data_IF_028202993557
#
_entry.id   IF_028202993557
#
_cell.length_a   1.000
_cell.length_b   1.000
_cell.length_c   1.000
_cell.angle_alpha   90.00
_cell.angle_beta   90.00
_cell.angle_gamma   90.00
#
_symmetry.space_group_name_H-M   'P 1'
#
loop_
_entity.id
_entity.type
_entity.pdbx_description
1 polymer ?
#
# COMPACT_ATOMS: atom_id res chain seq x y z
N UNK A 1 -56.20 15.55 13.95
CA UNK A 1 -55.18 16.41 13.63
C UNK A 1 -55.61 17.18 12.71
N UNK A 2 -55.64 18.21 12.73
CA UNK A 2 -55.94 18.99 11.70
C UNK A 2 -55.37 19.54 10.40
N UNK A 3 -55.97 19.83 9.41
CA UNK A 3 -54.82 20.04 7.94
C UNK A 3 -53.86 21.03 8.05
N UNK A 4 -54.01 22.04 8.65
CA UNK A 4 -52.68 22.95 9.05
C UNK A 4 -51.89 22.53 9.77
N UNK A 5 -52.12 21.37 10.66
CA UNK A 5 -51.01 20.97 11.44
C UNK A 5 -50.18 19.96 10.68
N UNK A 6 -50.38 19.16 9.71
CA UNK A 6 -49.63 18.38 8.79
C UNK A 6 -49.09 19.27 8.29
N UNK A 7 -49.72 20.24 7.59
CA UNK A 7 -48.69 21.23 6.41
C UNK A 7 -47.53 22.02 7.22
N UNK A 8 -47.59 22.39 8.52
CA UNK A 8 -46.68 23.05 9.45
C UNK A 8 -45.45 21.17 9.65
N UNK A 9 -46.04 20.82 9.78
CA UNK A 9 -44.90 19.29 10.04
C UNK A 9 -44.20 19.17 9.23
N UNK A 10 -45.14 18.47 7.95
CA UNK A 10 -44.44 18.15 6.36
C UNK A 10 -43.66 19.08 5.67
N UNK A 11 -43.92 20.22 5.74
CA UNK A 11 -43.27 21.14 4.82
C UNK A 11 -42.14 21.83 5.19
N UNK A 12 -41.31 21.59 6.39
CA UNK A 12 -39.70 21.20 6.46
C UNK A 12 -39.03 20.26 6.28
N UNK A 13 -39.92 19.07 5.71
CA UNK A 13 -38.89 17.67 5.05
C UNK A 13 -38.92 17.99 3.57
N UNK A 14 -40.06 18.64 2.84
CA UNK A 14 -40.49 18.60 1.39
C UNK A 14 -39.93 19.64 1.31
N UNK A 15 -39.42 20.67 2.11
CA UNK A 15 -38.25 21.43 1.37
C UNK A 15 -36.91 21.09 1.78
N UNK A 16 -36.41 20.42 2.49
CA UNK A 16 -35.36 19.51 2.93
C UNK A 16 -35.13 18.67 1.55
N UNK A 17 -35.95 17.80 1.42
CA UNK A 17 -35.48 16.94 0.23
C UNK A 17 -35.67 17.39 -1.09
N UNK A 18 -36.20 18.45 -1.10
CA UNK A 18 -36.09 19.38 -2.47
C UNK A 18 -35.03 20.01 -2.65
N UNK A 19 -34.39 20.91 -1.87
CA UNK A 19 -32.80 20.91 -1.49
C UNK A 19 -31.94 20.24 -1.60
N UNK A 20 -32.16 18.66 -0.71
CA UNK A 20 -31.03 17.62 -1.30
C UNK A 20 -30.92 17.14 -2.67
N UNK A 21 -32.22 16.87 -3.30
CA UNK A 21 -32.27 16.23 -4.93
C UNK A 21 -31.89 17.57 -5.73
N UNK A 22 -32.33 18.99 -5.24
CA UNK A 22 -31.82 19.96 -6.50
C UNK A 22 -30.42 19.98 -6.28
N UNK A 23 -29.73 19.96 -5.23
CA UNK A 23 -28.17 20.33 -5.15
C UNK A 23 -27.65 19.00 -5.89
N UNK A 24 -28.13 17.87 -5.56
CA UNK A 24 -27.39 16.35 -5.84
C UNK A 24 -27.67 16.96 -7.58
N UNK A 25 -28.48 17.44 -8.32
CA UNK A 25 -28.87 16.89 -9.73
C UNK A 25 -28.01 18.47 -10.36
N UNK A 26 -27.95 19.22 -9.33
CA UNK A 26 -26.72 20.52 -9.88
C UNK A 26 -25.61 19.93 -10.03
N UNK A 27 -25.32 19.07 -9.22
CA UNK A 27 -23.98 18.44 -8.76
C UNK A 27 -23.61 17.32 -9.96
N UNK A 28 -24.60 17.04 -10.06
CA UNK A 28 -24.14 15.66 -11.29
C UNK A 28 -24.21 16.22 -12.52
N UNK A 29 -24.86 17.71 -12.90
CA UNK A 29 -25.20 18.09 -14.29
C UNK A 29 -23.33 19.02 -14.51
N UNK A 30 -22.79 18.91 -13.29
CA UNK A 30 -21.10 19.92 -13.46
C UNK A 30 -20.31 18.72 -13.67
N UNK A 31 -20.36 17.18 -13.17
CA UNK A 31 -19.35 16.35 -12.77
C UNK A 31 -20.06 15.15 -13.22
N UNK A 32 -19.75 14.88 -14.92
CA UNK A 32 -19.97 13.46 -15.26
C UNK A 32 -19.78 12.22 -14.72
N UNK A 33 -18.76 12.04 -14.13
CA UNK A 33 -17.47 11.64 -13.42
C UNK A 33 -18.59 10.51 -11.84
N UNK A 34 -19.95 11.17 -11.73
CA UNK A 34 -20.18 10.82 -10.13
C UNK A 34 -21.01 9.55 -10.28
N UNK A 35 -21.02 8.52 -11.47
CA UNK A 35 -22.40 7.55 -11.74
C UNK A 35 -21.98 6.10 -10.93
N UNK A 36 -21.39 5.80 -9.72
CA UNK A 36 -20.81 4.63 -9.45
C UNK A 36 -20.40 4.75 -7.44
N UNK A 37 -21.48 4.93 -6.90
CA UNK A 37 -21.83 5.02 -5.46
C UNK A 37 -23.40 4.54 -5.09
N UNK A 38 -23.30 3.06 -4.90
CA UNK A 38 -24.60 2.64 -4.22
C UNK A 38 -25.09 3.24 -3.18
N UNK A 39 -26.38 3.73 -3.17
CA UNK A 39 -26.94 4.14 -2.14
C UNK A 39 -27.50 2.91 -1.00
N UNK A 40 -26.78 2.83 0.09
CA UNK A 40 -27.25 2.04 1.02
C UNK A 40 -27.94 2.35 1.90
N UNK A 41 -29.04 1.55 2.34
CA UNK A 41 -30.22 2.57 3.51
C UNK A 41 -30.11 1.95 3.92
N UNK A 42 -30.18 3.00 5.64
CA UNK A 42 -30.34 2.98 6.55
C UNK A 42 -31.17 2.07 7.27
N UNK A 43 -31.05 0.87 7.96
CA UNK A 43 -31.57 0.44 9.21
C UNK A 43 -30.97 -0.66 9.82
N UNK A 44 -30.19 -1.38 10.73
CA UNK A 44 -30.69 -1.76 11.67
C UNK A 44 -29.23 -1.44 13.14
N UNK A 45 -29.74 -0.79 13.96
CA UNK A 45 -28.58 -0.83 15.18
C UNK A 45 -28.36 -1.98 16.00
N UNK A 46 -26.80 -2.80 16.69
CA UNK A 46 -26.36 -3.10 17.46
C UNK A 46 -25.08 -4.19 17.26
N UNK A 47 -24.21 -3.71 16.61
CA UNK A 47 -22.82 -4.02 17.03
C UNK A 47 -22.02 -3.31 16.94
N UNK A 48 -22.21 -1.70 18.16
CA UNK A 48 -20.81 -0.82 18.23
C UNK A 48 -20.35 -1.66 19.02
N UNK A 49 -18.60 -2.22 18.65
CA UNK A 49 -17.85 -2.06 18.71
C UNK A 49 -16.56 -2.25 17.75
N UNK A 50 -16.72 -2.63 16.47
CA UNK A 50 -15.62 -2.25 15.62
C UNK A 50 -15.52 -1.07 14.63
N UNK A 51 -16.48 -0.65 14.51
CA UNK A 51 -17.29 0.40 13.54
C UNK A 51 -17.02 1.95 13.73
N UNK A 52 -16.30 2.41 14.57
CA UNK A 52 -15.32 3.63 14.72
C UNK A 52 -14.02 3.83 13.91
N UNK A 53 -14.30 3.42 12.42
CA UNK A 53 -12.82 3.70 11.66
C UNK A 53 -13.36 4.41 9.61
N UNK A 54 -13.66 5.36 9.63
CA UNK A 54 -13.16 5.56 8.22
C UNK A 54 -11.75 6.44 8.56
N UNK A 55 -11.14 5.36 7.43
CA UNK A 55 -9.74 5.69 7.92
C UNK A 55 -9.19 7.21 7.38
N UNK A 56 -8.62 7.89 8.07
CA UNK A 56 -8.27 9.57 7.90
C UNK A 56 -7.31 9.61 7.11
N UNK A 57 -7.39 10.12 5.65
CA UNK A 57 -6.32 10.61 4.95
C UNK A 57 -4.82 11.22 5.52
N UNK A 58 -3.70 10.85 5.41
CA UNK A 58 -3.50 11.81 6.46
C UNK A 58 -3.29 13.15 6.04
N UNK A 59 -3.56 13.98 7.42
CA UNK A 59 -4.10 15.77 6.90
C UNK A 59 -2.70 16.59 6.66
N UNK A 60 -1.89 16.33 6.58
CA UNK A 60 -0.65 16.96 6.14
C UNK A 60 -0.91 16.53 4.29
N UNK A 61 -0.05 17.66 3.83
CA UNK A 61 0.43 17.22 2.22
C UNK A 61 1.61 16.68 2.08
N UNK A 62 1.35 15.58 1.00
CA UNK A 62 2.42 14.70 0.68
C UNK A 62 4.03 15.38 0.92
N UNK A 63 5.45 14.87 1.46
CA UNK A 63 6.24 15.73 1.82
C UNK A 63 6.99 15.82 0.48
N UNK A 64 7.88 16.95 0.13
CA UNK A 64 8.44 16.86 -0.72
C UNK A 64 9.71 16.25 -1.17
N UNK A 65 10.27 15.94 0.36
CA UNK A 65 11.27 15.09 -0.03
C UNK A 65 11.02 14.01 1.46
N UNK A 66 11.02 12.52 0.83
CA UNK A 66 10.97 11.83 1.74
C UNK A 66 11.93 11.26 2.66
N UNK A 67 11.89 11.33 3.98
CA UNK A 67 12.50 10.06 4.70
C UNK A 67 11.90 9.07 5.38
N UNK A 68 12.16 7.73 5.43
CA UNK A 68 11.82 6.89 6.26
C UNK A 68 12.29 5.98 6.76
N UNK A 69 11.63 5.29 8.24
CA UNK A 69 12.08 4.45 9.04
C UNK A 69 11.50 3.09 8.83
N UNK A 70 12.15 1.70 8.74
CA UNK A 70 11.70 0.81 8.31
C UNK A 70 11.81 -0.05 9.75
N UNK A 71 10.32 -0.79 9.51
CA UNK A 71 10.34 -1.00 10.79
C UNK A 71 9.46 -2.73 10.57
N UNK A 72 9.30 -3.48 11.12
CA UNK A 72 8.67 -4.79 11.06
C UNK A 72 6.85 -4.07 11.38
N UNK A 73 6.08 -5.31 11.08
CA UNK A 73 4.80 -4.52 11.67
C UNK A 73 4.47 -5.26 13.23
N UNK A 74 4.25 -4.25 14.06
CA UNK A 74 4.49 -4.47 15.44
C UNK A 74 3.62 -5.33 15.58
N UNK A 75 3.37 -6.37 16.45
CA UNK A 75 2.47 -6.92 16.99
C UNK A 75 1.93 -6.88 18.56
N UNK A 76 2.53 -5.84 18.83
CA UNK A 76 1.90 -5.81 20.46
C UNK A 76 1.68 -4.03 20.31
N UNK A 77 0.95 -3.64 21.49
CA UNK A 77 0.71 -2.27 21.83
C UNK A 77 2.41 -1.81 21.88
N UNK A 78 2.85 -1.93 22.64
CA UNK A 78 4.43 -1.49 22.95
C UNK A 78 5.15 -1.34 22.49
N UNK A 79 5.40 -2.35 21.35
CA UNK A 79 6.12 -2.47 20.10
C UNK A 79 5.27 -1.08 18.73
N UNK A 80 4.58 -0.67 18.70
CA UNK A 80 3.88 -0.10 18.07
C UNK A 80 3.99 1.34 18.60
N UNK A 81 3.89 1.71 20.21
CA UNK A 81 4.12 2.60 20.38
C UNK A 81 5.84 2.91 20.10
N UNK A 82 6.87 2.64 20.70
CA UNK A 82 7.85 2.62 20.60
C UNK A 82 8.45 2.29 18.78
N UNK A 83 7.64 1.77 17.72
CA UNK A 83 8.32 2.20 15.91
C UNK A 83 7.61 3.47 15.76
N UNK A 84 6.48 4.23 16.62
CA UNK A 84 6.03 5.36 16.47
C UNK A 84 6.59 6.36 16.97
N UNK A 85 7.36 6.15 18.22
CA UNK A 85 8.56 7.05 18.63
C UNK A 85 10.01 7.23 17.48
N UNK A 86 9.90 6.07 17.29
CA UNK A 86 10.98 5.67 16.68
C UNK A 86 11.34 6.26 15.81
N UNK A 87 10.31 6.16 14.50
CA UNK A 87 10.35 7.18 13.43
C UNK A 87 10.19 8.62 13.19
N UNK A 88 9.78 9.53 14.80
CA UNK A 88 10.03 10.86 15.53
C UNK A 88 11.65 10.62 15.74
N UNK A 89 11.92 10.38 16.44
CA UNK A 89 13.22 10.44 16.94
C UNK A 89 14.35 10.42 15.56
N UNK A 90 13.92 9.37 14.62
CA UNK A 90 14.64 9.53 13.31
C UNK A 90 14.59 10.54 12.19
N UNK A 91 13.74 11.55 12.86
CA UNK A 91 12.99 12.59 11.63
C UNK A 91 12.43 12.16 10.65
N UNK A 92 12.59 10.95 10.28
CA UNK A 92 11.26 10.27 9.53
C UNK A 92 10.00 10.98 9.07
N UNK A 93 9.66 11.02 7.84
CA UNK A 93 8.11 11.20 7.53
C UNK A 93 7.02 10.26 7.30
N UNK A 94 7.65 9.04 6.85
CA UNK A 94 7.19 7.76 6.49
C UNK A 94 7.41 6.74 7.23
N UNK A 95 6.61 5.38 7.70
CA UNK A 95 7.02 4.18 8.06
C UNK A 95 6.91 3.69 7.03
N UNK A 96 8.14 2.98 6.84
CA UNK A 96 8.20 1.13 6.43
C UNK A 96 7.96 0.55 6.69
N UNK A 97 6.93 -0.21 6.91
CA UNK A 97 6.12 -1.45 7.11
C UNK A 97 6.63 -2.45 6.54
N UNK A 98 7.50 -3.30 7.05
CA UNK A 98 7.93 -4.81 5.86
C UNK A 98 7.37 -5.64 6.44
N UNK A 99 6.82 -6.58 5.84
CA UNK A 99 6.38 -7.61 5.48
C UNK A 99 7.54 -8.99 4.95
N UNK A 100 7.86 -9.80 5.57
CA UNK A 100 8.64 -10.68 4.74
C UNK A 100 7.72 -11.55 3.95
N UNK A 101 7.78 -12.38 2.71
CA UNK A 101 7.20 -13.20 2.22
C UNK A 101 8.40 -14.77 2.02
N UNK A 102 7.66 -15.78 2.36
CA UNK A 102 8.24 -17.16 2.09
C UNK A 102 7.87 -18.21 1.27
N UNK A 103 8.08 -19.00 0.89
CA UNK A 103 7.48 -20.25 0.35
C UNK A 103 7.42 -21.66 1.31
N UNK A 104 6.58 -22.36 1.86
CA UNK A 104 6.24 -23.39 2.37
C UNK A 104 7.22 -24.70 1.72
N UNK A 105 7.61 -25.32 2.65
CA UNK A 105 7.99 -26.99 1.35
C UNK A 105 7.22 -27.04 0.36
N UNK A 106 6.06 -27.01 0.71
CA UNK A 106 4.63 -27.40 -0.50
C UNK A 106 4.56 -26.37 -1.46
N UNK A 107 5.33 -25.49 -1.51
CA UNK A 107 5.29 -24.41 -2.62
C UNK A 107 4.49 -23.14 -2.34
N UNK A 108 3.61 -22.95 -0.64
CA UNK A 108 2.66 -22.16 -0.87
C UNK A 108 3.31 -20.94 -0.62
N UNK A 109 2.97 -19.81 -0.66
CA UNK A 109 3.41 -18.47 -0.39
C UNK A 109 2.61 -18.12 0.72
N UNK A 110 3.35 -17.98 2.07
CA UNK A 110 3.03 -17.20 3.44
C UNK A 110 3.12 -16.06 3.65
N UNK A 111 2.91 -14.98 3.96
CA UNK A 111 3.73 -13.64 4.96
C UNK A 111 4.49 -14.18 6.25
N UNK A 112 5.23 -13.89 6.48
CA UNK A 112 5.94 -14.03 7.95
C UNK A 112 6.39 -12.77 8.60
N UNK A 113 6.38 -12.67 9.73
CA UNK A 113 6.45 -11.71 10.60
C UNK A 113 6.63 -11.85 11.49
N UNK A 114 8.18 -12.00 12.39
CA UNK A 114 8.95 -12.78 13.25
C UNK A 114 8.31 -14.15 13.81
N UNK A 115 7.83 -14.73 15.13
CA UNK A 115 7.42 -16.02 14.90
C UNK A 115 5.99 -16.14 14.11
N UNK A 116 5.66 -15.47 13.54
CA UNK A 116 4.10 -15.03 13.39
C UNK A 116 3.76 -15.37 11.79
N UNK A 117 2.64 -16.16 11.42
CA UNK A 117 2.26 -16.79 10.16
C UNK A 117 1.29 -16.36 9.71
N UNK A 118 0.12 -16.29 10.60
CA UNK A 118 -1.34 -15.94 10.53
C UNK A 118 -1.37 -14.72 9.31
N UNK A 119 -1.64 -14.94 8.41
CA UNK A 119 -1.88 -13.58 7.97
C UNK A 119 -3.26 -12.79 8.25
N UNK A 120 -4.19 -13.12 8.49
CA UNK A 120 -4.98 -12.26 9.16
C UNK A 120 -4.53 -11.21 10.36
N UNK A 121 -3.96 -12.32 11.72
CA UNK A 121 -3.15 -11.59 12.47
C UNK A 121 -2.08 -10.29 12.15
N UNK A 122 -1.22 -10.28 11.41
CA UNK A 122 -0.57 -9.71 10.54
C UNK A 122 -1.02 -8.71 9.39
N UNK A 123 -2.13 -8.47 9.29
CA UNK A 123 -3.02 -7.42 8.66
C UNK A 123 -3.59 -6.68 9.35
N UNK A 124 -4.10 -7.47 10.53
CA UNK A 124 -5.15 -6.50 11.63
C UNK A 124 -4.43 -5.52 12.03
N UNK A 125 -3.08 -5.99 12.45
CA UNK A 125 -1.48 -5.13 13.10
C UNK A 125 -1.63 -4.20 11.75
N UNK A 126 -1.04 -4.35 10.62
CA UNK A 126 -0.89 -3.30 10.10
C UNK A 126 -1.29 -2.67 9.65
N UNK A 127 -2.83 -2.71 9.70
CA UNK A 127 -3.85 -1.44 9.39
C UNK A 127 -4.17 -0.79 10.83
N UNK A 128 -4.02 -1.15 12.18
CA UNK A 128 -3.64 -0.86 13.30
C UNK A 128 -2.39 0.39 12.96
N UNK A 129 -1.44 -0.18 12.49
CA UNK A 129 -0.15 0.44 12.69
C UNK A 129 -0.77 1.77 11.63
N UNK A 130 -0.63 1.48 10.75
CA UNK A 130 -1.24 2.32 9.50
C UNK A 130 -2.25 3.92 9.96
N UNK A 131 -3.20 3.27 10.46
CA UNK A 131 -4.42 4.06 11.02
C UNK A 131 -3.37 5.06 12.19
N UNK A 132 -2.95 4.41 13.48
CA UNK A 132 -2.23 5.28 14.39
C UNK A 132 -0.85 6.36 13.63
N UNK A 133 0.11 5.83 13.01
CA UNK A 133 0.64 6.34 12.05
C UNK A 133 -0.08 8.04 11.53
N UNK A 134 -1.17 7.58 10.63
CA UNK A 134 -1.60 8.76 9.99
C UNK A 134 -1.81 9.61 10.72
N UNK A 135 -2.88 9.65 11.97
CA UNK A 135 -3.20 9.89 13.22
C UNK A 135 -1.88 10.92 13.74
N UNK A 136 -0.84 10.39 13.68
CA UNK A 136 0.51 11.58 13.85
C UNK A 136 0.86 12.09 12.83
N UNK A 137 0.38 12.00 11.47
CA UNK A 137 0.95 12.30 10.70
C UNK A 137 2.25 12.08 9.89
N UNK A 138 2.28 10.63 10.21
CA UNK A 138 3.62 10.10 9.61
C UNK A 138 2.63 8.99 8.61
N UNK A 139 2.98 9.37 7.10
CA UNK A 139 2.87 8.31 6.11
C UNK A 139 3.71 7.28 6.14
N UNK A 140 2.89 6.31 5.52
CA UNK A 140 2.94 4.46 5.08
C UNK A 140 3.41 4.08 3.90
N UNK A 141 4.19 3.20 4.17
CA UNK A 141 5.02 2.58 2.75
C UNK A 141 4.50 1.21 3.45
N UNK A 142 4.32 0.47 2.30
CA UNK A 142 3.96 -1.41 2.78
C UNK A 142 4.74 -2.07 1.62
N UNK A 143 5.64 -3.06 2.42
CA UNK A 143 6.72 -3.22 1.09
C UNK A 143 6.61 -4.73 2.17
N UNK A 144 6.42 -5.61 0.72
CA UNK A 144 6.48 -7.37 0.50
C UNK A 144 7.67 -6.97 0.59
N UNK A 145 8.55 -8.05 1.17
CA UNK A 145 10.13 -8.64 0.72
C UNK A 145 9.86 -10.20 0.82
N UNK A 146 10.61 -10.70 -0.24
CA UNK A 146 11.05 -11.91 -0.48
C UNK A 146 12.56 -12.14 0.77
N UNK A 147 11.91 -13.15 1.94
CA UNK A 147 13.48 -13.61 2.28
C UNK A 147 13.96 -14.44 1.63
N UNK A 148 15.45 -13.72 2.70
CA UNK A 148 16.87 -14.54 1.94
C UNK A 148 16.61 -16.32 1.82
N UNK A 149 17.31 -16.65 0.63
CA UNK A 149 16.91 -18.16 0.67
C UNK A 149 15.57 -18.28 -0.12
N UNK A 150 14.57 -17.63 -0.53
CA UNK A 150 13.16 -18.21 -0.77
C UNK A 150 13.69 -18.12 -2.33
N UNK A 151 13.30 -19.24 -2.94
CA UNK A 151 13.68 -19.94 -4.05
C UNK A 151 12.47 -20.09 -5.00
N UNK A 152 12.00 -19.39 -6.15
CA UNK A 152 10.66 -19.26 -6.95
C UNK A 152 10.87 -20.40 -7.57
N UNK A 153 10.37 -21.56 -7.73
CA UNK A 153 10.49 -22.44 -8.49
C UNK A 153 10.11 -22.90 -9.52
N UNK A 154 8.38 -22.33 -9.41
CA UNK A 154 7.56 -22.47 -10.24
C UNK A 154 6.82 -20.91 -9.95
N UNK A 155 7.22 -19.75 -11.46
CA UNK A 155 6.70 -18.38 -11.54
C UNK A 155 5.44 -18.84 -11.64
N UNK A 156 4.72 -19.33 -12.36
CA UNK A 156 3.34 -19.29 -12.63
C UNK A 156 2.49 -19.41 -11.26
N UNK A 157 2.31 -20.63 -10.88
CA UNK A 157 1.72 -20.28 -9.18
C UNK A 157 2.73 -19.58 -8.12
N UNK A 158 3.65 -19.12 -8.70
CA UNK A 158 3.86 -17.68 -7.57
C UNK A 158 3.27 -16.63 -7.96
N UNK A 159 3.49 -16.65 -8.69
CA UNK A 159 2.62 -15.26 -9.52
C UNK A 159 0.74 -15.09 -9.29
N UNK A 160 0.14 -16.82 -9.08
CA UNK A 160 -1.28 -16.48 -9.11
C UNK A 160 -1.64 -16.37 -7.50
N UNK A 161 -0.58 -17.18 -6.39
CA UNK A 161 -0.33 -16.66 -4.74
C UNK A 161 -0.09 -15.55 -4.66
N UNK A 162 0.71 -14.79 -5.25
CA UNK A 162 0.94 -13.41 -4.96
C UNK A 162 -0.06 -12.54 -5.30
N UNK A 163 -0.87 -12.53 -6.31
CA UNK A 163 -2.20 -11.91 -6.91
C UNK A 163 -2.91 -12.61 -6.19
N UNK A 164 -3.76 -13.91 -5.36
CA UNK A 164 -4.22 -13.75 -4.40
C UNK A 164 -3.97 -13.25 -2.97
N UNK A 165 -2.52 -12.80 -2.43
CA UNK A 165 -2.33 -11.92 -1.48
C UNK A 165 -2.81 -10.76 -2.11
N UNK A 166 -2.28 -10.05 -3.04
CA UNK A 166 -2.61 -8.35 -3.18
C UNK A 166 -4.01 -8.50 -3.35
N UNK A 167 -4.95 -9.54 -3.59
CA UNK A 167 -6.62 -9.17 -4.02
C UNK A 167 -7.12 -9.00 -2.27
N UNK A 168 -6.30 -9.20 -1.50
CA UNK A 168 -6.91 -9.16 0.03
C UNK A 168 -5.72 -8.18 0.30
N UNK A 169 -4.66 -7.38 0.59
CA UNK A 169 -3.52 -6.34 0.73
C UNK A 169 -4.28 -5.40 0.11
N UNK A 170 -4.45 -4.81 -0.96
CA UNK A 170 -4.46 -3.86 -2.43
C UNK A 170 -5.73 -3.23 -1.81
N UNK A 171 -7.00 -3.66 -1.60
CA UNK A 171 -7.84 -2.91 -1.51
C UNK A 171 -7.46 -2.60 0.79
N UNK A 172 -6.77 -3.10 1.11
CA UNK A 172 -6.74 -3.01 2.65
C UNK A 172 -5.89 -1.52 2.13
N UNK A 173 -4.96 -1.52 2.10
CA UNK A 173 -4.02 -0.65 1.71
C UNK A 173 -4.73 0.51 1.40
N UNK A 174 -5.25 0.62 0.34
CA UNK A 174 -6.26 1.84 -0.58
C UNK A 174 -7.16 2.40 0.85
N UNK A 175 -7.95 1.30 0.93
CA UNK A 175 -9.09 1.60 2.61
C UNK A 175 -8.14 2.63 3.49
N UNK A 176 -7.27 2.03 4.10
CA UNK A 176 -6.55 2.79 5.06
C UNK A 176 -5.09 3.88 4.25
N UNK A 177 -5.88 4.26 3.29
CA UNK A 177 -4.60 5.29 2.52
C UNK A 177 -2.84 5.31 2.86
N UNK A 178 -2.77 3.87 2.58
CA UNK A 178 -1.15 3.47 2.43
C UNK A 178 -0.33 4.16 1.50
N UNK A 179 0.38 4.78 1.20
CA UNK A 179 1.05 6.09 0.66
C UNK A 179 1.92 5.08 -0.70
N UNK A 180 2.09 4.22 -0.66
CA UNK A 180 3.14 3.55 -1.44
C UNK A 180 3.01 1.99 -1.23
N UNK A 181 2.92 1.31 -1.95
CA UNK A 181 2.45 0.03 -2.10
C UNK A 181 3.88 -0.74 -3.02
N UNK A 182 4.52 -1.71 -2.41
CA UNK A 182 5.44 -2.61 -3.22
C UNK A 182 4.92 -4.14 -3.06
N UNK A 183 4.69 -5.01 -4.14
CA UNK A 183 3.83 -5.85 -4.06
C UNK A 183 4.98 -7.66 -3.54
N UNK A 184 6.67 -6.66 -3.68
CA UNK A 184 7.65 -8.01 -3.25
C UNK A 184 7.94 -8.90 -4.26
N UNK A 185 8.28 -8.01 -5.79
CA UNK A 185 8.93 -8.19 -6.44
C UNK A 185 10.11 -7.48 -6.69
N UNK A 186 11.05 -8.18 -6.20
CA UNK A 186 12.66 -7.71 -6.10
C UNK A 186 13.38 -7.55 -7.61
N UNK A 187 13.29 -7.21 -8.40
CA UNK A 187 14.48 -7.25 -9.59
C UNK A 187 15.74 -7.88 -9.32
N UNK A 188 16.39 -8.77 -9.85
CA UNK A 188 18.03 -9.08 -9.40
C UNK A 188 18.21 -9.19 -8.12
N UNK A 189 17.43 -9.89 -7.17
CA UNK A 189 17.58 -10.51 -6.54
C UNK A 189 17.27 -12.03 -6.60
N UNK A 190 18.29 -13.02 -5.77
CA UNK A 190 18.41 -14.28 -5.87
C UNK A 190 16.93 -14.94 -6.53
N UNK A 191 15.72 -14.86 -5.72
CA UNK A 191 14.43 -15.31 -5.44
C UNK A 191 14.39 -15.35 -7.08
N UNK A 192 14.21 -14.29 -8.11
CA UNK A 192 14.03 -14.31 -9.24
C UNK A 192 15.15 -13.97 -10.35
N UNK A 193 16.24 -14.39 -9.93
CA UNK A 193 17.72 -14.10 -10.69
C UNK A 193 17.60 -15.23 -11.71
N UNK A 194 17.32 -16.46 -10.72
CA UNK A 194 17.30 -17.74 -11.95
C UNK A 194 16.33 -18.05 -12.90
N UNK A 195 15.25 -17.12 -13.27
CA UNK A 195 14.26 -17.17 -14.10
C UNK A 195 14.51 -16.29 -14.95
N UNK A 196 13.89 -16.29 -16.76
CA UNK A 196 14.57 -16.00 -17.65
C UNK A 196 13.70 -14.49 -17.60
N UNK A 197 14.52 -13.97 -18.25
CA UNK A 197 14.05 -12.36 -18.22
C UNK A 197 11.94 -12.30 -18.97
N UNK A 198 12.47 -12.77 -19.83
CA UNK A 198 10.41 -13.18 -20.77
C UNK A 198 9.73 -13.43 -19.40
N UNK A 199 9.86 -14.11 -18.50
CA UNK A 199 8.89 -14.40 -17.35
C UNK A 199 9.04 -13.46 -16.18
N UNK A 200 10.01 -13.20 -15.85
CA UNK A 200 10.02 -11.74 -14.95
C UNK A 200 9.64 -10.78 -15.89
N UNK A 201 9.53 -10.57 -17.04
CA UNK A 201 8.36 -8.62 -17.72
C UNK A 201 7.29 -9.71 -17.45
N UNK A 202 6.55 -10.83 -17.99
CA UNK A 202 5.52 -11.17 -17.78
C UNK A 202 4.84 -10.88 -16.00
N UNK A 203 5.71 -11.66 -15.19
CA UNK A 203 5.10 -11.53 -13.59
C UNK A 203 4.66 -9.98 -13.34
N UNK A 204 6.29 -9.25 -13.44
CA UNK A 204 5.85 -7.77 -13.43
C UNK A 204 4.77 -6.70 -14.14
N UNK A 205 4.37 -7.16 -15.34
CA UNK A 205 3.34 -6.50 -15.86
C UNK A 205 2.19 -7.40 -15.31
N UNK A 206 2.36 -8.51 -15.33
CA UNK A 206 0.58 -9.34 -15.13
C UNK A 206 0.58 -8.35 -13.23
N UNK A 207 1.37 -8.51 -12.49
CA UNK A 207 0.96 -8.05 -11.35
C UNK A 207 1.12 -6.70 -10.92
N UNK A 208 1.54 -5.74 -11.46
CA UNK A 208 1.32 -4.12 -11.61
C UNK A 208 -0.12 -3.92 -13.03
N UNK A 209 -0.88 -4.67 -13.59
CA UNK A 209 -1.73 -4.24 -13.98
C UNK A 209 -3.14 -5.04 -12.69
N UNK A 210 -2.98 -6.11 -11.84
CA UNK A 210 -3.48 -6.61 -11.19
C UNK A 210 -4.17 -5.40 -9.69
N UNK A 211 -2.71 -5.20 -9.65
CA UNK A 211 -2.87 -4.25 -8.61
C UNK A 211 -3.56 -3.63 -8.59
N UNK A 212 -3.23 -2.26 -10.05
CA UNK A 212 -3.97 -1.00 -10.25
C UNK A 212 -5.76 -1.25 -10.36
N UNK A 213 -6.18 -2.26 -10.52
CA UNK A 213 -7.62 -2.78 -10.83
C UNK A 213 -8.35 -1.98 -9.01
N UNK A 214 -7.24 -2.53 -8.08
CA UNK A 214 -7.66 -2.26 -6.84
C UNK A 214 -7.29 -1.56 -5.89
N UNK A 215 -5.90 -1.04 -6.37
CA UNK A 215 -5.24 0.36 -5.98
C UNK A 215 -4.86 1.65 -6.23
N UNK A 216 -4.94 2.68 -6.18
CA UNK A 216 -4.77 3.98 -6.73
C UNK A 216 -3.89 4.87 -6.26
N UNK A 217 -2.90 4.16 -5.13
CA UNK A 217 -1.60 4.82 -4.70
C UNK A 217 -0.36 4.27 -5.41
N UNK A 218 0.63 4.33 -5.13
CA UNK A 218 1.26 4.28 -5.99
C UNK A 218 2.49 2.95 -5.89
N UNK A 219 2.67 2.45 -6.77
CA UNK A 219 2.89 1.28 -6.87
C UNK A 219 4.35 1.14 -7.05
N UNK A 220 5.28 -0.05 -5.94
CA UNK A 220 6.84 0.38 -6.41
C UNK A 220 6.72 -1.10 -6.36
N UNK A 221 8.22 -1.40 -7.16
CA UNK A 221 9.30 -2.47 -7.41
C UNK A 221 10.48 -2.12 -6.86
N UNK A 222 10.66 -3.44 -6.24
CA UNK A 222 12.24 -3.68 -5.43
C UNK A 222 13.51 -4.00 -6.71
N UNK A 223 14.33 -3.39 -6.45
CA UNK A 223 15.48 -3.30 -7.25
C UNK A 223 16.91 -3.92 -6.52
N UNK A 224 17.58 -5.28 -6.60
CA UNK A 224 18.59 -5.63 -5.89
C UNK A 224 19.60 -5.95 -6.60
N UNK A 225 21.00 -6.39 -5.69
CA UNK A 225 22.04 -7.25 -6.00
C UNK A 225 22.80 -7.52 -7.63
N UNK A 226 21.70 -7.41 -8.24
CA UNK A 226 22.72 -6.67 -10.09
C UNK A 226 21.33 -6.20 -11.02
N UNK A 227 21.73 -5.37 -11.79
CA UNK A 227 21.18 -4.49 -12.45
C UNK A 227 20.04 -5.40 -13.57
N UNK A 228 18.73 -4.76 -12.92
CA UNK A 228 17.46 -5.03 -13.79
C UNK A 228 17.74 -5.48 -15.51
N UNK A 229 17.28 -6.42 -16.19
CA UNK A 229 17.24 -6.89 -16.95
C UNK A 229 16.10 -6.26 -17.88
N UNK A 230 15.04 -6.60 -17.08
CA UNK A 230 13.27 -6.19 -17.38
C UNK A 230 12.77 -5.02 -17.31
N UNK A 231 11.88 -4.24 -18.03
CA UNK A 231 11.33 -2.99 -17.95
C UNK A 231 10.61 -2.52 -16.46
N UNK A 232 10.19 -1.82 -15.91
CA UNK A 232 9.82 -1.12 -14.99
C UNK A 232 8.92 -0.48 -15.37
N UNK A 233 8.50 -0.52 -16.74
CA UNK A 233 7.12 0.64 -16.92
C UNK A 233 5.69 0.03 -16.17
N UNK A 234 5.02 1.02 -15.94
CA UNK A 234 3.72 0.72 -15.32
C UNK A 234 4.14 1.46 -13.64
N UNK A 235 5.38 0.99 -12.95
CA UNK A 235 5.16 1.08 -12.08
C UNK A 235 5.72 3.03 -11.53
N UNK A 236 5.11 3.38 -10.53
CA UNK A 236 5.65 4.58 -10.01
C UNK A 236 7.13 4.70 -8.97
N UNK A 237 7.10 4.55 -8.41
CA UNK A 237 8.68 4.16 -7.71
C UNK A 237 9.29 2.49 -7.89
N UNK A 238 10.62 2.64 -8.09
CA UNK A 238 11.89 1.27 -7.77
C UNK A 238 12.49 1.73 -6.55
N UNK A 239 12.50 1.18 -5.80
CA UNK A 239 13.21 0.63 -4.33
C UNK A 239 14.75 0.02 -4.89
N UNK A 240 15.84 0.68 -4.55
CA UNK A 240 17.05 0.29 -4.08
C UNK A 240 17.32 -0.48 -2.97
N UNK A 241 17.41 -1.88 -3.17
CA UNK A 241 17.32 -2.22 -1.68
C UNK A 241 18.71 -3.25 -1.40
N UNK A 242 19.49 -2.31 -0.65
CA UNK A 242 20.83 -2.68 0.28
C UNK A 242 20.70 -3.65 1.17
N UNK A 243 21.47 -4.89 1.36
CA UNK A 243 21.63 -5.98 2.63
C UNK A 243 22.73 -5.33 3.40
N UNK A 244 23.76 -4.50 3.28
CA UNK A 244 24.95 -4.28 3.90
C UNK A 244 25.82 -2.90 2.93
N UNK A 245 24.93 -1.94 3.90
CA UNK A 245 25.44 -0.80 3.31
C UNK A 245 24.93 -0.23 2.09
N UNK A 246 25.77 0.74 1.52
CA UNK A 246 25.07 1.40 0.24
C UNK A 246 24.78 0.53 -1.14
N UNK A 247 24.02 0.91 -2.18
CA UNK A 247 23.87 0.54 -3.13
C UNK A 247 24.82 0.29 -4.44
N UNK A 248 24.69 -0.87 -4.37
CA UNK A 248 26.41 -0.66 -5.99
C UNK A 248 26.23 0.22 -6.87
N UNK A 249 27.00 1.20 -6.87
CA UNK A 249 26.56 2.19 -8.60
C UNK A 249 26.29 1.99 -9.13
N UNK A 250 26.49 0.57 -9.78
CA UNK A 250 26.13 0.46 -11.39
C UNK A 250 24.89 0.01 -11.26
N UNK A 251 24.34 -0.24 -10.32
CA UNK A 251 22.65 -0.66 -10.03
C UNK A 251 21.80 0.72 -9.71
N UNK A 252 22.69 1.33 -8.76
CA UNK A 252 21.89 2.81 -9.28
C UNK A 252 22.39 3.30 -10.31
N UNK A 253 23.27 3.87 -11.20
CA UNK A 253 22.51 4.21 -11.95
C UNK A 253 21.79 3.58 -13.45
N UNK A 254 22.02 2.70 -13.08
CA UNK A 254 21.20 1.61 -14.36
C UNK A 254 19.59 1.77 -13.81
N UNK A 255 19.34 2.00 -12.66
CA UNK A 255 17.45 2.13 -12.03
C UNK A 255 17.60 3.66 -11.97
N UNK A 256 18.32 4.62 -12.15
CA UNK A 256 17.93 5.87 -12.23
C UNK A 256 17.38 5.98 -14.17
N UNK A 257 18.49 5.58 -15.03
CA UNK A 257 18.57 5.63 -16.27
C UNK A 257 17.09 4.83 -16.30
N UNK A 258 16.54 4.07 -15.97
CA UNK A 258 15.24 3.07 -16.21
C UNK A 258 14.07 4.01 -15.59
N UNK A 259 14.40 4.82 -14.66
CA UNK A 259 13.57 5.58 -13.89
C UNK A 259 13.42 6.69 -14.90
N UNK A 260 14.56 7.02 -15.39
CA UNK A 260 14.16 7.66 -16.59
C UNK A 260 13.23 7.65 -18.02
N UNK A 261 13.99 6.73 -18.45
CA UNK A 261 13.43 5.71 -19.38
C UNK A 261 11.75 5.61 -19.31
N UNK A 262 11.48 4.73 -18.03
CA UNK A 262 10.05 4.68 -18.08
C UNK A 262 9.12 5.43 -17.18
N UNK A 263 9.57 7.11 -16.95
CA UNK A 263 8.91 7.87 -16.23
C UNK A 263 8.50 7.59 -15.00
N UNK A 264 9.20 7.00 -14.03
CA UNK A 264 9.10 6.44 -12.92
C UNK A 264 9.11 7.53 -12.15
N UNK A 265 8.23 8.05 -11.18
CA UNK A 265 8.20 9.25 -10.06
C UNK A 265 8.95 9.29 -9.15
N UNK A 266 8.96 8.04 -8.62
CA UNK A 266 10.23 8.07 -7.10
C UNK A 266 10.96 7.26 -7.30
N UNK A 267 12.47 7.18 -6.99
CA UNK A 267 13.51 6.48 -7.10
C UNK A 267 13.90 6.28 -5.21
N UNK A 268 13.97 5.64 -4.41
CA UNK A 268 14.12 5.08 -3.28
C UNK A 268 15.60 4.68 -2.99
N UNK A 269 16.42 4.56 -1.91
CA UNK A 269 17.59 3.64 -1.32
C UNK A 269 16.93 3.38 -0.10
N UNK A 270 16.64 1.70 0.00
CA UNK A 270 16.04 1.11 1.18
C UNK A 270 17.70 0.65 1.66
N UNK A 271 18.03 0.84 3.16
CA UNK A 271 19.53 0.69 3.60
C UNK A 271 18.85 -0.39 4.84
N UNK A 272 18.51 -1.72 4.48
CA UNK A 272 18.49 -2.57 5.81
C UNK A 272 19.30 -2.53 7.29
N UNK A 273 20.16 -2.37 6.76
CA UNK A 273 21.28 -2.50 8.25
C UNK A 273 20.80 -0.58 9.18
N UNK A 274 20.32 0.26 8.22
CA UNK A 274 20.24 1.20 8.94
C UNK A 274 18.42 1.60 9.58
N UNK A 275 18.01 0.74 8.65
CA UNK A 275 16.46 0.84 8.61
C UNK A 275 16.02 2.34 7.86
N UNK A 276 16.83 2.44 7.16
CA UNK A 276 16.27 4.27 6.57
C UNK A 276 16.09 3.82 5.00
N UNK A 277 14.75 4.93 4.49
CA UNK A 277 14.43 4.79 3.47
C UNK A 277 14.64 6.23 2.83
N UNK A 278 15.22 6.75 1.52
CA UNK A 278 16.16 8.03 1.74
C UNK A 278 15.32 8.41 -0.45
N UNK A 279 14.88 8.83 -0.61
CA UNK A 279 14.57 9.43 -1.46
C UNK A 279 15.48 10.09 -2.42
N UNK A 280 15.86 9.41 -3.82
CA UNK A 280 17.32 9.88 -4.74
C UNK A 280 16.62 10.59 -5.66
N UNK A 281 15.62 10.78 -5.99
CA UNK A 281 14.56 11.44 -7.28
C UNK A 281 13.26 11.68 -6.74
#
# INVERSE_FOLDING_TARGET
MNRQEILLTAFPFILSALLIFGHYGLLVTQNPQAHSMPLIPALLIQTLKDSELVPVAPLAPFPKTIVGYVSDVPTTKQQLAKVLGDVKANQANTLVLRIDLSLTKDGNLIVIHAAETSEEYILRWAKKTVRDAHEKGIYTYLIFMPKDGTEIADIGGFADQLQSLLERWAPAAEEHHVAFLDPGIILGHDSLRKVPPEYQQLLVKTIEQKIRAMYTGRIGLGVCCVPPTVSSQGYNQLVLIAQTGDVPKNIELKTLQDAKRYHVEHVFSLDLATNRLTQLK
#
